data_IF_298807421698
#
_entry.id   IF_298807421698
#
_cell.length_a   1.000
_cell.length_b   1.000
_cell.length_c   1.000
_cell.angle_alpha   90.00
_cell.angle_beta   90.00
_cell.angle_gamma   90.00
#
_symmetry.space_group_name_H-M   'P 1'
#
loop_
_entity.id
_entity.type
_entity.pdbx_description
1 polymer ?
#
# COMPACT_ATOMS: atom_id res chain seq x y z
N UNK A 1 3.62 -51.35 -1.92
CA UNK A 1 2.92 -50.99 -0.71
C UNK A 1 3.04 -49.42 -0.11
N UNK A 2 1.87 -48.26 0.07
CA UNK A 2 2.21 -47.02 0.33
C UNK A 2 2.62 -47.10 1.52
N UNK A 3 4.30 -46.29 1.25
CA UNK A 3 5.15 -45.56 2.53
C UNK A 3 3.75 -45.03 3.67
N UNK A 4 3.29 -45.93 4.54
CA UNK A 4 2.85 -45.25 5.59
C UNK A 4 3.49 -43.89 6.40
N UNK A 5 4.58 -44.32 6.33
CA UNK A 5 5.76 -42.63 7.28
C UNK A 5 5.62 -41.66 6.39
N UNK A 6 5.55 -41.67 4.68
CA UNK A 6 5.45 -40.68 3.98
C UNK A 6 4.17 -40.04 4.27
N UNK A 7 2.94 -40.62 4.25
CA UNK A 7 1.60 -40.48 4.30
C UNK A 7 1.39 -39.58 5.84
N UNK A 8 2.02 -40.30 6.79
CA UNK A 8 1.99 -39.72 8.19
C UNK A 8 2.78 -37.88 8.36
N UNK A 9 4.00 -38.24 7.48
CA UNK A 9 4.33 -36.96 7.42
C UNK A 9 3.79 -36.00 6.96
N UNK A 10 3.44 -36.20 5.78
CA UNK A 10 2.43 -35.24 5.03
C UNK A 10 1.35 -34.68 5.41
N UNK A 11 0.60 -35.67 6.21
CA UNK A 11 -0.25 -35.39 7.13
C UNK A 11 -0.28 -34.31 8.50
N UNK A 12 0.97 -34.41 8.77
CA UNK A 12 1.50 -33.71 10.14
C UNK A 12 2.15 -32.04 9.60
N UNK A 13 3.04 -32.60 8.45
CA UNK A 13 3.42 -31.44 7.66
C UNK A 13 2.37 -29.88 7.35
N UNK A 14 1.19 -30.65 6.81
CA UNK A 14 -0.27 -30.25 6.27
C UNK A 14 -0.71 -29.60 7.82
N UNK A 15 -0.84 -30.20 8.99
CA UNK A 15 -1.55 -29.91 9.97
C UNK A 15 -0.38 -28.57 10.49
N UNK A 16 0.88 -29.10 10.40
CA UNK A 16 1.70 -28.16 10.98
C UNK A 16 1.81 -26.64 10.00
N UNK A 17 0.97 -26.32 8.97
CA UNK A 17 0.91 -25.72 7.57
C UNK A 17 2.43 -25.52 7.54
N UNK A 18 3.38 -26.33 7.12
CA UNK A 18 4.53 -26.14 6.35
C UNK A 18 4.64 -26.61 4.67
N UNK A 19 3.47 -26.08 4.17
CA UNK A 19 3.37 -26.52 2.69
C UNK A 19 5.05 -26.53 1.90
N UNK A 20 6.01 -25.80 2.21
CA UNK A 20 7.23 -25.96 1.63
C UNK A 20 8.01 -26.88 1.68
N UNK A 21 7.96 -27.20 3.58
CA UNK A 21 8.25 -29.07 3.24
C UNK A 21 7.73 -29.90 3.04
N UNK A 22 6.56 -29.77 2.89
CA UNK A 22 5.72 -31.20 2.08
C UNK A 22 5.77 -31.16 0.62
N UNK A 23 6.52 -30.09 -0.30
CA UNK A 23 6.89 -29.96 -1.76
C UNK A 23 8.39 -30.29 -1.42
N UNK A 24 9.34 -30.02 -0.71
CA UNK A 24 10.60 -29.78 -1.12
C UNK A 24 11.23 -31.37 -0.69
N UNK A 25 10.89 -31.65 0.82
CA UNK A 25 11.32 -32.38 1.52
C UNK A 25 12.09 -33.73 1.02
N UNK A 26 11.23 -34.46 0.24
CA UNK A 26 12.34 -35.71 -0.72
C UNK A 26 13.05 -34.90 -1.79
N UNK A 27 12.99 -34.08 -2.54
CA UNK A 27 14.16 -33.73 -2.98
C UNK A 27 14.90 -32.94 -2.62
N UNK A 28 15.07 -32.52 -1.66
CA UNK A 28 16.30 -31.65 -0.92
C UNK A 28 17.01 -33.24 0.03
N UNK A 29 16.37 -33.63 0.56
CA UNK A 29 17.15 -35.23 0.99
C UNK A 29 18.16 -35.82 0.12
N UNK A 30 17.52 -36.23 -1.06
CA UNK A 30 18.33 -36.99 -2.27
C UNK A 30 19.56 -35.72 -2.51
N UNK A 31 19.24 -34.38 -2.83
CA UNK A 31 20.37 -33.38 -2.74
C UNK A 31 21.12 -33.18 -1.77
N UNK A 32 20.99 -33.69 -0.55
CA UNK A 32 22.11 -33.55 0.62
C UNK A 32 22.58 -34.89 1.01
N UNK A 33 21.62 -36.11 0.40
CA UNK A 33 22.24 -36.95 0.51
C UNK A 33 23.85 -37.20 -0.41
N UNK A 34 23.26 -36.78 -1.85
CA UNK A 34 24.87 -36.57 -3.14
C UNK A 34 25.88 -35.81 -2.57
N UNK A 35 25.57 -35.03 -1.82
CA UNK A 35 26.45 -33.52 -1.14
C UNK A 35 26.74 -34.23 -0.07
N UNK A 36 26.78 -34.98 0.57
CA UNK A 36 27.51 -35.70 1.56
C UNK A 36 27.19 -34.75 3.25
N UNK A 37 25.73 -34.12 2.78
CA UNK A 37 25.21 -32.77 3.71
C UNK A 37 24.66 -33.38 5.09
N UNK A 38 24.98 -32.79 6.51
CA UNK A 38 24.56 -33.80 7.46
C UNK A 38 22.73 -33.20 7.98
N UNK A 39 22.39 -34.29 8.54
CA UNK A 39 21.16 -33.79 8.99
C UNK A 39 20.63 -32.67 9.51
N UNK A 40 21.36 -32.11 10.47
CA UNK A 40 21.14 -30.03 10.95
C UNK A 40 21.19 -29.48 9.53
N UNK A 41 21.95 -29.52 8.60
CA UNK A 41 22.04 -28.54 7.90
C UNK A 41 20.78 -28.97 6.57
N UNK A 42 20.76 -30.28 6.19
CA UNK A 42 19.09 -30.51 5.56
C UNK A 42 18.24 -29.75 6.02
N UNK A 43 18.10 -30.13 7.36
CA UNK A 43 16.79 -29.41 8.18
C UNK A 43 16.91 -27.81 8.02
N UNK A 44 17.96 -27.46 8.39
CA UNK A 44 18.02 -25.88 7.81
C UNK A 44 17.72 -25.52 6.47
N UNK A 45 18.20 -25.68 5.83
CA UNK A 45 17.98 -25.39 4.40
C UNK A 45 16.67 -25.25 4.15
N UNK A 46 15.88 -26.53 4.91
CA UNK A 46 14.30 -27.11 4.11
C UNK A 46 13.47 -25.55 4.83
N UNK A 47 13.95 -25.69 6.03
CA UNK A 47 13.27 -24.62 7.13
C UNK A 47 13.82 -23.19 6.70
N UNK A 48 14.65 -22.81 5.98
CA UNK A 48 14.76 -21.46 4.83
C UNK A 48 14.22 -21.35 4.21
N UNK A 49 14.00 -22.20 3.06
CA UNK A 49 13.23 -22.46 2.08
C UNK A 49 11.69 -22.19 2.20
N UNK A 50 11.33 -22.68 3.71
CA UNK A 50 9.83 -22.69 4.02
C UNK A 50 9.96 -21.30 4.66
N UNK A 51 10.67 -20.47 5.28
CA UNK A 51 10.98 -18.64 5.36
C UNK A 51 10.55 -18.27 4.43
N UNK A 52 11.24 -18.57 3.17
CA UNK A 52 11.63 -17.38 2.20
C UNK A 52 10.29 -17.11 1.25
N UNK A 53 9.51 -18.80 1.65
CA UNK A 53 8.04 -18.90 0.58
C UNK A 53 7.32 -18.07 1.63
N UNK A 54 7.41 -18.49 2.84
CA UNK A 54 6.39 -17.71 3.30
C UNK A 54 5.73 -16.61 3.36
N UNK A 55 7.28 -15.56 3.43
CA UNK A 55 7.47 -14.17 2.79
C UNK A 55 6.81 -13.63 1.99
N UNK A 56 7.42 -14.29 0.70
CA UNK A 56 6.52 -14.45 -0.63
C UNK A 56 5.26 -14.08 -0.57
N UNK A 57 5.00 -15.29 0.56
CA UNK A 57 3.11 -15.60 0.05
C UNK A 57 2.47 -14.54 1.11
N UNK A 58 3.29 -14.08 2.39
CA UNK A 58 2.48 -13.06 2.81
C UNK A 58 2.37 -11.75 2.20
N UNK A 59 3.60 -11.30 1.20
CA UNK A 59 3.29 -10.11 0.49
C UNK A 59 2.67 -10.26 -1.05
N UNK A 60 2.81 -11.26 -1.42
CA UNK A 60 1.65 -11.74 -2.68
C UNK A 60 -0.18 -11.03 -1.82
N UNK A 61 -0.21 -11.60 -1.03
CA UNK A 61 -1.58 -11.57 -0.10
C UNK A 61 -1.85 -10.03 0.29
N UNK A 62 -0.66 -9.28 0.93
CA UNK A 62 -0.74 -7.87 1.17
C UNK A 62 -0.99 -6.98 0.29
N UNK A 63 -0.29 -7.27 -1.55
CA UNK A 63 -0.68 -6.22 -2.57
C UNK A 63 -1.64 -7.02 -2.90
N UNK A 64 -2.56 -8.05 -3.26
CA UNK A 64 -3.71 -8.60 -3.16
C UNK A 64 -4.87 -7.95 -2.56
N UNK A 65 -4.78 -7.95 -1.28
CA UNK A 65 -5.16 -7.04 -0.25
C UNK A 65 -5.85 -5.75 -0.68
N UNK A 66 -4.57 -4.86 -0.78
CA UNK A 66 -4.41 -3.90 -0.71
C UNK A 66 -5.33 -2.97 -1.87
N UNK A 67 -5.67 -3.78 -2.76
CA UNK A 67 -6.78 -3.52 -3.96
C UNK A 67 -5.95 -2.59 -4.94
N UNK A 68 -4.80 -2.58 -5.68
CA UNK A 68 -4.06 -1.75 -6.14
C UNK A 68 -4.78 -1.70 -7.68
N UNK A 69 -5.16 -0.24 -8.36
CA UNK A 69 -5.45 -0.62 -9.72
C UNK A 69 -4.14 -0.89 -10.66
N UNK A 70 -3.18 -0.68 -10.28
CA UNK A 70 -1.77 -1.51 -11.24
C UNK A 70 -0.50 -1.67 -9.68
N UNK A 71 0.42 -2.26 -10.07
CA UNK A 71 1.54 -2.32 -9.65
C UNK A 71 2.41 -1.60 -10.03
N UNK A 72 3.01 -0.84 -9.15
CA UNK A 72 4.07 0.42 -8.88
C UNK A 72 5.03 0.50 -8.47
N UNK A 73 6.35 0.28 -9.29
CA UNK A 73 7.78 0.13 -7.90
C UNK A 73 8.45 1.81 -7.95
N UNK A 74 8.75 1.82 -7.09
CA UNK A 74 9.80 3.10 -7.06
C UNK A 74 11.06 2.84 -7.88
N UNK A 75 11.49 1.76 -8.17
CA UNK A 75 12.65 2.01 -9.04
C UNK A 75 11.91 2.13 -10.36
N UNK A 76 10.62 2.02 -10.91
CA UNK A 76 10.47 2.27 -12.34
C UNK A 76 9.98 4.07 -12.47
N UNK A 77 9.75 4.39 -11.07
CA UNK A 77 9.45 6.21 -11.20
C UNK A 77 10.95 7.09 -12.12
N UNK A 78 10.74 7.78 -12.65
CA UNK A 78 11.99 8.46 -13.42
C UNK A 78 12.03 10.09 -12.46
N UNK A 79 12.82 9.99 -11.07
CA UNK A 79 13.24 10.77 -10.05
C UNK A 79 13.41 12.20 -10.84
N UNK A 80 14.38 12.09 -12.48
CA UNK A 80 14.68 13.37 -13.14
C UNK A 80 13.31 14.14 -13.28
N UNK A 81 12.71 13.87 -14.17
CA UNK A 81 11.32 14.24 -14.50
C UNK A 81 11.07 15.16 -13.67
N UNK A 82 11.11 14.88 -12.38
CA UNK A 82 10.46 15.93 -10.90
C UNK A 82 11.27 16.70 -10.52
N UNK A 83 12.23 17.63 -10.94
CA UNK A 83 12.99 18.09 -9.55
C UNK A 83 12.78 18.47 -8.54
N UNK A 84 11.50 19.11 -8.42
CA UNK A 84 10.83 19.65 -6.80
C UNK A 84 10.84 18.40 -6.28
N UNK A 85 10.51 17.29 -6.32
CA UNK A 85 10.19 15.96 -6.05
C UNK A 85 11.75 15.52 -4.84
N UNK A 86 11.75 15.63 -3.51
CA UNK A 86 12.91 15.31 -2.91
C UNK A 86 12.87 13.38 -2.79
N UNK A 87 13.88 13.04 -3.50
CA UNK A 87 14.09 11.31 -3.84
C UNK A 87 14.70 11.07 -2.43
N UNK A 88 15.67 11.57 -1.77
CA UNK A 88 15.93 11.09 -0.53
C UNK A 88 14.99 11.10 0.14
N UNK A 89 13.86 11.68 0.79
CA UNK A 89 13.07 11.80 1.78
C UNK A 89 11.60 10.54 0.95
N UNK A 90 11.48 10.45 -0.45
CA UNK A 90 11.01 9.37 -0.79
C UNK A 90 11.33 8.27 -0.60
N UNK A 91 12.88 7.62 -0.64
CA UNK A 91 13.66 6.83 -0.05
C UNK A 91 13.40 6.03 1.16
N UNK A 92 13.29 7.75 1.98
CA UNK A 92 13.16 7.13 3.50
C UNK A 92 11.92 6.81 3.79
N UNK A 93 11.12 6.94 2.96
CA UNK A 93 9.80 6.86 3.28
C UNK A 93 9.04 5.31 2.81
N UNK A 94 9.61 5.29 1.93
CA UNK A 94 10.00 3.51 1.47
C UNK A 94 9.78 2.83 2.85
N UNK A 95 11.29 2.76 3.36
CA UNK A 95 11.87 2.27 4.78
C UNK A 95 10.11 1.76 5.64
N UNK A 96 9.20 2.90 5.75
CA UNK A 96 8.04 2.84 6.32
C UNK A 96 8.08 3.05 7.61
N UNK A 97 8.91 3.71 8.23
CA UNK A 97 9.56 3.93 9.60
C UNK A 97 8.71 5.34 10.11
N UNK A 98 8.08 5.99 9.46
CA UNK A 98 7.18 7.03 9.55
C UNK A 98 5.79 6.27 10.32
N UNK A 99 5.76 4.88 10.10
CA UNK A 99 4.62 4.61 10.29
C UNK A 99 4.62 4.10 11.65
N UNK A 100 5.51 3.86 12.58
CA UNK A 100 5.40 3.93 13.82
C UNK A 100 5.10 4.98 14.84
N UNK A 101 5.16 6.35 14.07
CA UNK A 101 4.97 7.78 14.59
C UNK A 101 3.94 8.04 13.99
N UNK A 102 3.02 7.04 13.17
CA UNK A 102 2.06 7.31 12.85
C UNK A 102 1.69 8.54 11.95
N UNK A 103 3.14 9.33 11.49
CA UNK A 103 2.91 10.17 10.61
C UNK A 103 2.07 10.00 9.24
N UNK A 104 1.84 10.70 8.57
CA UNK A 104 0.84 11.29 7.41
C UNK A 104 1.85 11.34 5.98
N UNK A 105 1.42 10.87 5.03
CA UNK A 105 1.97 11.67 3.95
C UNK A 105 0.97 12.37 2.79
N UNK A 106 1.60 13.58 2.01
CA UNK A 106 0.42 13.93 1.32
C UNK A 106 1.56 14.73 0.00
N UNK A 107 1.12 13.75 -1.25
CA UNK A 107 2.05 14.44 -2.63
C UNK A 107 0.70 15.23 -3.12
N UNK A 108 1.51 16.51 -3.29
CA UNK A 108 0.56 17.91 -3.89
C UNK A 108 1.09 17.90 -5.23
N UNK A 109 0.30 18.06 -5.93
CA UNK A 109 1.39 19.21 -7.24
C UNK A 109 0.28 18.56 -8.81
N UNK A 110 0.86 19.51 -9.31
CA UNK A 110 -0.01 19.29 -10.89
C UNK A 110 0.12 18.25 -11.65
N UNK A 111 -1.03 18.04 -12.49
CA UNK A 111 -1.55 16.59 -13.01
C UNK A 111 -0.53 16.05 -13.42
N UNK A 112 -0.67 14.60 -13.29
CA UNK A 112 0.17 13.89 -14.19
C UNK A 112 2.25 13.96 -13.85
N UNK A 113 2.31 14.41 -12.71
CA UNK A 113 3.49 14.62 -12.58
C UNK A 113 3.96 13.31 -11.50
N UNK A 114 2.74 12.17 -11.53
CA UNK A 114 3.40 10.89 -11.23
C UNK A 114 2.62 10.82 -9.30
N UNK A 115 2.20 11.16 -9.24
CA UNK A 115 1.89 11.09 -7.57
C UNK A 115 1.29 9.76 -7.40
N UNK A 116 0.33 9.47 -8.21
CA UNK A 116 -0.32 8.11 -8.08
C UNK A 116 0.31 7.08 -8.18
N UNK A 117 1.82 7.38 -8.86
CA UNK A 117 3.09 6.40 -9.02
C UNK A 117 3.43 6.10 -7.80
N UNK A 118 4.43 7.23 -7.12
CA UNK A 118 4.73 7.51 -5.56
C UNK A 118 3.98 6.86 -4.60
N UNK A 119 2.86 7.35 -4.87
CA UNK A 119 1.99 6.60 -3.76
C UNK A 119 1.85 4.83 -3.58
N UNK A 120 1.40 4.24 -4.95
CA UNK A 120 1.86 2.98 -5.40
C UNK A 120 2.99 2.23 -5.26
N UNK A 121 4.06 2.92 -5.00
CA UNK A 121 5.22 2.47 -4.76
C UNK A 121 5.87 2.77 -3.16
N UNK A 122 5.00 3.44 -3.16
CA UNK A 122 4.93 3.53 -0.93
C UNK A 122 4.24 2.33 -0.72
N UNK A 123 3.00 2.40 -1.23
CA UNK A 123 2.64 1.05 -0.77
C UNK A 123 3.20 -0.10 -0.91
N UNK A 124 3.79 -0.43 -2.22
CA UNK A 124 4.01 -1.78 -2.67
C UNK A 124 4.59 -1.61 -1.46
N UNK A 125 6.16 -1.05 -1.28
CA UNK A 125 7.23 -1.04 -0.15
C UNK A 125 6.37 -1.03 1.01
N UNK A 126 5.60 -0.60 1.46
CA UNK A 126 4.61 -1.70 2.93
C UNK A 126 4.22 -2.64 2.48
N UNK A 127 3.43 -3.16 1.97
CA UNK A 127 3.45 -4.22 1.17
C UNK A 127 4.19 -5.62 1.47
N UNK A 128 5.74 -5.54 0.88
CA UNK A 128 7.06 -5.94 1.41
C UNK A 128 7.15 -6.08 2.43
N UNK A 129 6.80 -5.34 3.04
CA UNK A 129 7.48 -4.98 4.69
C UNK A 129 5.79 -5.90 5.87
N UNK A 130 5.30 -6.45 4.68
CA UNK A 130 3.83 -7.39 5.42
C UNK A 130 3.09 -6.21 6.09
N UNK A 131 3.04 -4.80 5.81
CA UNK A 131 2.24 -4.19 6.53
C UNK A 131 0.47 -4.37 5.66
N UNK A 132 -0.41 -4.06 6.18
CA UNK A 132 -2.21 -4.17 5.52
C UNK A 132 -1.61 -3.09 5.13
N UNK A 133 -1.90 -3.10 3.70
CA UNK A 133 -2.53 -1.24 3.16
C UNK A 133 -3.44 -1.71 2.62
N UNK A 134 -4.28 -0.31 2.37
CA UNK A 134 -5.70 -0.39 1.33
C UNK A 134 -5.53 1.03 0.54
N UNK A 135 -5.48 1.23 -0.83
CA UNK A 135 -5.66 2.02 -2.13
C UNK A 135 -7.42 2.32 -2.55
N UNK A 136 -7.38 3.46 -2.15
CA UNK A 136 -9.05 3.47 -2.90
C UNK A 136 -8.84 5.13 -3.25
N UNK A 137 -9.54 5.62 -4.75
CA UNK A 137 -10.03 7.11 -4.94
C UNK A 137 -10.67 7.61 -3.74
N UNK A 138 -10.38 8.74 -3.46
CA UNK A 138 -11.30 9.74 -2.67
C UNK A 138 -13.13 9.61 -3.24
N UNK A 139 -13.35 9.79 -4.63
CA UNK A 139 -14.49 9.94 -4.82
C UNK A 139 -14.79 8.35 -4.64
N UNK A 140 -13.94 7.24 -4.91
CA UNK A 140 -14.61 5.78 -4.60
C UNK A 140 -14.78 6.06 -3.38
N UNK A 141 -14.01 6.06 -2.02
CA UNK A 141 -14.26 6.19 -0.80
C UNK A 141 -15.50 7.04 -0.75
N UNK A 142 -15.94 8.07 -1.00
CA UNK A 142 -17.20 9.17 -0.25
C UNK A 142 -18.29 8.14 -0.87
N UNK A 143 -18.33 7.45 -2.42
CA UNK A 143 -19.58 6.82 -2.67
C UNK A 143 -19.76 5.48 -1.82
N UNK A 144 -18.08 4.83 -1.27
CA UNK A 144 -18.58 3.21 -0.30
C UNK A 144 -19.04 3.84 0.38
N UNK A 145 -18.70 5.22 1.40
CA UNK A 145 -19.33 5.38 2.27
C UNK A 145 -20.62 5.88 3.08
N UNK A 146 -21.28 6.67 1.69
CA UNK A 146 -22.88 7.08 1.69
C UNK A 146 -23.46 5.80 1.61
N UNK A 147 -23.25 5.38 0.36
CA UNK A 147 -23.94 3.42 0.33
C UNK A 147 -23.53 2.66 1.84
N UNK A 148 -22.84 2.60 2.32
CA UNK A 148 -22.32 2.01 3.53
C UNK A 148 -23.43 2.59 4.78
N UNK A 149 -23.60 3.84 4.52
CA UNK A 149 -24.32 4.30 5.76
C UNK A 149 -26.27 4.23 5.09
N UNK A 150 -26.32 4.14 3.87
CA UNK A 150 -27.61 3.80 3.61
C UNK A 150 -28.27 2.66 3.54
N UNK A 151 -26.63 1.80 3.78
CA UNK A 151 -27.21 0.20 4.25
C UNK A 151 -27.26 -0.25 5.80
N UNK A 152 -26.47 1.05 6.67
CA UNK A 152 -26.84 0.39 7.95
C UNK A 152 -25.29 -0.48 8.08
N UNK A 153 -24.46 -0.04 7.59
CA UNK A 153 -23.18 -1.14 7.50
C UNK A 153 -22.02 -0.02 7.70
N UNK A 154 -22.00 0.95 7.86
CA UNK A 154 -21.11 2.40 7.71
C UNK A 154 -20.09 1.74 8.84
N UNK A 155 -20.65 1.67 10.24
CA UNK A 155 -19.78 0.64 11.03
C UNK A 155 -18.52 -0.23 10.72
N UNK A 156 -18.95 -0.86 10.08
CA UNK A 156 -18.02 -1.96 9.92
C UNK A 156 -17.15 -2.10 8.51
N UNK A 157 -17.27 -0.68 7.42
CA UNK A 157 -16.35 -0.02 6.48
C UNK A 157 -15.75 0.91 7.17
N UNK A 158 -15.85 1.59 8.37
CA UNK A 158 -15.03 2.30 9.28
C UNK A 158 -13.59 1.16 10.00
N UNK A 159 -14.46 0.03 10.58
CA UNK A 159 -13.40 -0.80 11.23
C UNK A 159 -12.21 -1.38 9.74
N UNK A 160 -13.28 -1.27 9.28
CA UNK A 160 -11.84 -2.30 7.75
C UNK A 160 -11.12 -1.13 7.40
N UNK A 161 -11.72 0.25 7.39
CA UNK A 161 -10.25 1.32 6.94
C UNK A 161 -9.56 1.77 7.84
N UNK A 162 -10.09 1.85 9.53
CA UNK A 162 -9.21 1.84 10.38
C UNK A 162 -7.93 0.95 10.52
N UNK A 163 -8.20 -0.71 9.98
CA UNK A 163 -7.34 -1.67 10.35
C UNK A 163 -6.28 -1.70 9.58
N UNK A 164 -6.22 -0.85 8.53
CA UNK A 164 -5.37 -0.68 7.43
C UNK A 164 -3.86 -0.13 8.32
N UNK A 165 -2.83 -0.51 8.00
CA UNK A 165 -1.46 0.22 8.44
C UNK A 165 -1.21 1.65 7.76
N UNK A 166 -1.56 1.50 6.63
CA UNK A 166 -1.35 2.46 5.55
C UNK A 166 -2.63 2.43 4.40
N UNK A 167 -3.25 3.60 4.62
CA UNK A 167 -4.43 4.18 3.52
C UNK A 167 -3.87 4.87 2.70
N UNK A 168 -3.85 4.57 1.86
CA UNK A 168 -4.43 5.29 0.70
C UNK A 168 -5.26 6.08 0.20
N UNK A 169 -5.32 7.10 -0.21
CA UNK A 169 -6.45 7.48 -0.73
C UNK A 169 -6.08 8.68 -1.74
N UNK A 170 -6.49 8.48 -2.80
CA UNK A 170 -5.84 9.19 -4.23
C UNK A 170 -6.86 10.00 -4.77
N UNK A 171 -6.23 11.18 -5.44
CA UNK A 171 -7.01 12.07 -6.26
C UNK A 171 -8.09 12.88 -5.04
N UNK A 172 -7.31 13.50 -3.79
CA UNK A 172 -8.49 14.19 -3.26
C UNK A 172 -8.44 15.49 -4.60
N UNK A 173 -9.89 16.46 -3.88
CA UNK A 173 -9.97 17.33 -5.03
C UNK A 173 -10.07 17.22 -6.32
N UNK A 174 -10.41 16.02 -6.87
CA UNK A 174 -10.12 16.12 -8.37
C UNK A 174 -11.89 16.32 -8.42
N UNK A 175 -12.99 16.17 -7.94
CA UNK A 175 -14.25 16.27 -8.25
C UNK A 175 -14.66 17.28 -6.86
N UNK A 176 -15.36 17.99 -6.18
CA UNK A 176 -15.78 18.54 -4.82
C UNK A 176 -17.02 17.90 -4.67
N UNK A 177 -17.03 17.55 -3.42
CA UNK A 177 -17.89 16.57 -2.48
C UNK A 177 -19.45 17.15 -2.24
N UNK A 178 -19.98 16.07 -1.81
CA UNK A 178 -21.85 17.16 -1.28
C UNK A 178 -20.97 16.80 0.10
N UNK A 179 -21.98 17.68 0.81
CA UNK A 179 -21.84 18.02 2.13
C UNK A 179 -21.38 17.08 2.99
N UNK A 180 -22.52 16.07 2.97
CA UNK A 180 -22.48 14.39 3.29
C UNK A 180 -21.16 13.71 3.20
N UNK A 181 -20.87 13.75 1.81
CA UNK A 181 -19.64 13.20 1.43
C UNK A 181 -18.21 13.57 2.34
N UNK A 182 -18.41 14.98 2.22
CA UNK A 182 -16.92 15.69 3.13
C UNK A 182 -17.26 15.16 4.89
N UNK A 183 -18.27 15.12 5.22
CA UNK A 183 -18.67 15.23 6.61
C UNK A 183 -18.26 13.40 7.12
N UNK A 184 -18.45 12.52 5.93
CA UNK A 184 -17.74 11.18 6.33
C UNK A 184 -16.47 10.79 5.97
N UNK A 185 -16.67 11.47 5.07
CA UNK A 185 -14.52 11.03 4.80
C UNK A 185 -13.87 12.50 5.76
N UNK A 186 -14.67 13.11 6.18
CA UNK A 186 -13.42 13.74 7.58
C UNK A 186 -13.53 12.95 8.85
N UNK A 187 -14.17 12.02 8.71
CA UNK A 187 -15.19 11.02 9.97
C UNK A 187 -13.61 10.05 9.85
N UNK A 188 -13.44 9.54 8.60
CA UNK A 188 -12.58 8.38 8.46
C UNK A 188 -10.89 9.01 8.68
N UNK A 189 -11.03 10.25 8.42
CA UNK A 189 -9.40 11.17 8.68
C UNK A 189 -9.33 10.99 10.26
N UNK A 190 -10.66 11.31 10.68
CA UNK A 190 -10.64 11.53 12.59
C UNK A 190 -10.30 10.21 13.27
N UNK A 191 -10.78 9.49 12.42
CA UNK A 191 -10.59 8.03 13.53
C UNK A 191 -9.35 7.37 12.76
N UNK A 192 -8.40 7.36 12.29
CA UNK A 192 -7.81 7.51 11.27
C UNK A 192 -6.12 8.50 12.24
N UNK A 193 -6.51 9.34 12.99
CA UNK A 193 -6.04 10.77 13.36
C UNK A 193 -5.05 9.69 14.72
N UNK A 194 -3.62 9.74 14.72
CA UNK A 194 -2.67 8.86 15.67
C UNK A 194 -2.97 7.50 16.12
N UNK A 195 -3.77 6.98 14.74
CA UNK A 195 -4.35 5.49 14.88
C UNK A 195 -3.41 4.69 14.14
N UNK A 196 -3.33 5.28 12.78
CA UNK A 196 -2.49 4.85 11.09
C UNK A 196 -1.95 5.65 10.21
N UNK A 197 -1.18 5.14 9.35
CA UNK A 197 -0.50 6.37 8.41
C UNK A 197 -1.47 6.62 7.54
N UNK A 198 -1.89 7.21 7.21
CA UNK A 198 -2.72 7.90 5.82
C UNK A 198 -2.06 8.46 4.62
N UNK A 199 -1.61 8.20 3.18
CA UNK A 199 -1.13 8.87 2.21
C UNK A 199 -2.45 9.43 1.59
N UNK A 200 -2.12 10.28 0.89
CA UNK A 200 -3.08 11.51 0.00
C UNK A 200 -2.32 11.71 -1.16
N UNK A 201 -3.10 11.96 -2.30
CA UNK A 201 -2.50 12.73 -3.04
C UNK A 201 -3.75 13.85 -3.51
N UNK A 202 -3.27 14.71 -3.53
CA UNK A 202 -3.85 15.76 -4.23
C UNK A 202 -3.50 16.46 -5.47
N UNK A 203 -3.95 17.09 -6.18
CA UNK A 203 -3.63 18.07 -7.79
C UNK A 203 -4.04 19.93 -7.26
N UNK A 204 -4.44 19.57 -5.89
CA UNK A 204 -4.62 20.73 -5.46
C UNK A 204 -3.69 21.03 -4.22
N UNK A 205 -3.60 22.69 -3.94
CA UNK A 205 -2.60 23.26 -3.21
C UNK A 205 -4.22 23.34 -1.70
N UNK A 206 -3.39 23.55 -0.26
CA UNK A 206 -4.41 22.98 0.57
C UNK A 206 -5.36 24.49 0.73
N UNK A 207 -4.82 25.60 0.29
CA UNK A 207 -5.46 26.82 0.43
C UNK A 207 -7.21 26.60 -0.67
N UNK A 208 -6.71 25.58 -1.43
CA UNK A 208 -8.01 25.28 -2.33
C UNK A 208 -8.90 24.10 -1.75
N UNK A 209 -9.10 23.49 -0.75
CA UNK A 209 -9.29 22.28 -0.19
C UNK A 209 -10.91 22.87 0.22
N UNK A 210 -10.95 24.12 0.74
CA UNK A 210 -12.42 24.60 0.89
C UNK A 210 -13.10 24.39 0.14
N UNK A 211 -13.02 24.40 -1.17
CA UNK A 211 -13.81 24.39 -2.01
C UNK A 211 -13.97 23.11 -3.16
N UNK A 212 -13.26 21.75 -2.19
CA UNK A 212 -13.52 20.21 -1.89
C UNK A 212 -14.68 20.03 -0.92
N UNK A 213 -14.33 20.55 0.01
CA UNK A 213 -14.76 19.97 1.21
C UNK A 213 -16.15 20.75 1.84
N UNK A 214 -16.43 21.68 0.57
CA UNK A 214 -17.71 23.38 1.16
C UNK A 214 -17.51 24.03 2.45
N UNK A 215 -16.66 23.54 3.49
CA UNK A 215 -17.12 24.40 4.49
C UNK A 215 -15.37 24.65 5.02
N UNK A 216 -15.04 25.78 5.57
CA UNK A 216 -13.91 26.47 5.93
C UNK A 216 -13.74 25.78 7.04
N UNK A 217 -14.28 25.59 7.98
CA UNK A 217 -14.56 25.30 9.58
C UNK A 217 -14.18 23.55 9.13
N UNK A 218 -15.07 22.51 8.56
CA UNK A 218 -13.96 21.53 8.14
C UNK A 218 -12.99 20.96 7.63
N UNK A 219 -13.02 21.80 6.52
CA UNK A 219 -11.43 21.66 6.05
C UNK A 219 -10.53 22.47 7.09
N UNK A 220 -10.46 23.68 7.66
CA UNK A 220 -9.72 23.66 8.78
C UNK A 220 -9.15 22.80 9.99
N UNK A 221 -10.54 21.89 10.50
CA UNK A 221 -9.93 20.75 11.16
C UNK A 221 -10.09 19.78 10.69
N UNK A 222 -10.10 19.13 9.51
CA UNK A 222 -9.14 17.95 8.44
C UNK A 222 -7.66 18.14 8.30
N UNK A 223 -7.46 19.98 7.84
CA UNK A 223 -5.89 19.48 7.85
C UNK A 223 -4.86 19.85 8.86
N UNK A 224 -5.73 20.45 10.38
CA UNK A 224 -5.02 20.15 11.17
C UNK A 224 -4.54 18.94 11.67
N UNK A 225 -5.29 18.07 11.46
CA UNK A 225 -5.67 16.46 11.78
C UNK A 225 -4.20 15.49 10.92
N UNK A 226 -4.32 16.14 9.65
CA UNK A 226 -3.43 15.71 8.64
C UNK A 226 -2.19 16.34 8.51
N UNK A 227 -2.02 17.54 8.77
CA UNK A 227 -0.72 17.82 9.07
C UNK A 227 0.52 18.09 10.27
N UNK A 228 -0.24 17.90 11.17
CA UNK A 228 0.07 17.53 12.66
C UNK A 228 1.13 16.52 12.55
N UNK A 229 1.25 15.48 12.35
CA UNK A 229 2.55 14.82 11.53
C UNK A 229 2.54 14.21 10.53
N UNK A 230 3.26 14.94 9.28
CA UNK A 230 3.04 14.99 7.95
C UNK A 230 4.60 15.27 7.10
N UNK A 231 4.44 14.47 6.08
CA UNK A 231 5.31 14.39 4.88
C UNK A 231 4.95 14.77 4.29
N UNK A 232 5.49 16.25 3.26
CA UNK A 232 4.95 16.58 2.19
C UNK A 232 5.93 16.33 0.93
N UNK A 233 4.72 15.73 0.04
CA UNK A 233 5.96 15.60 -1.52
C UNK A 233 5.60 16.65 -2.49
N UNK A 234 5.97 17.58 -2.53
CA UNK A 234 6.11 18.39 -3.63
C UNK A 234 6.45 17.88 -4.87
N UNK A 235 5.13 17.76 -5.83
CA UNK A 235 5.26 17.16 -7.03
C UNK A 235 4.84 18.29 -8.15
N UNK A 236 6.01 19.29 -8.32
CA UNK A 236 5.59 20.40 -9.19
C UNK A 236 6.06 20.38 -10.41
N UNK A 237 5.57 20.23 -11.60
CA UNK A 237 6.39 19.98 -12.77
C UNK A 237 5.38 19.85 -14.22
N UNK A 238 6.15 19.75 -15.63
CA UNK A 238 5.33 19.08 -16.54
C UNK A 238 4.75 17.49 -16.50
N UNK A 239 3.64 17.59 -17.09
CA UNK A 239 2.72 16.46 -16.69
C UNK A 239 3.86 15.40 -18.11
N UNK A 240 4.20 14.12 -17.28
CA UNK A 240 4.94 13.32 -18.07
C UNK A 240 4.18 12.41 -19.02
N UNK A 241 2.65 12.14 -18.52
CA UNK A 241 1.84 11.52 -19.30
C UNK A 241 1.68 12.37 -21.10
N UNK A 242 1.65 13.83 -20.58
CA UNK A 242 2.19 14.73 -22.42
C UNK A 242 3.16 14.63 -22.93
N UNK A 243 4.49 14.87 -21.91
CA UNK A 243 5.52 14.13 -22.75
C UNK A 243 5.34 12.77 -23.17
N UNK A 244 5.16 11.73 -22.87
CA UNK A 244 5.16 10.15 -23.29
C UNK A 244 4.36 10.55 -24.45
N UNK A 245 2.84 11.15 -24.59
CA UNK A 245 2.38 10.87 -25.57
C UNK A 245 2.57 11.35 -26.84
N UNK A 246 3.35 12.95 -26.81
CA UNK A 246 4.42 13.87 -27.61
C UNK A 246 5.14 12.66 -28.21
N UNK A 247 6.03 11.86 -27.30
CA UNK A 247 6.91 11.29 -27.99
C UNK A 247 6.71 10.36 -28.61
N UNK A 248 5.95 9.89 -28.71
CA UNK A 248 4.80 8.72 -29.33
C UNK A 248 4.43 9.07 -30.50
N UNK A 249 3.42 9.94 -30.94
CA UNK A 249 3.35 10.93 -31.51
C UNK A 249 4.01 11.24 -33.05
N UNK A 250 5.73 11.68 -32.23
CA UNK A 250 6.86 11.77 -32.98
C UNK A 250 7.57 10.69 -33.88
N UNK A 251 7.33 9.46 -33.30
CA UNK A 251 8.15 8.28 -33.80
C UNK A 251 7.03 7.62 -34.39
N UNK A 252 5.81 7.69 -34.74
CA UNK A 252 4.84 7.68 -35.70
C UNK A 252 4.84 7.99 -37.11
#
# INVERSE_FOLDING_TARGET
MSDTPQLLLAHHLKALKLPTFLREYDKLAQQCAAEGVDHPRYLLRLAELELIDRERRMVERRIKEARFPTVKSLDSFDFTAIPSLNQTLVLELARCEYRARRDNVIAVGNSGTGKTHIALGLGLAACQKGLSVGFITAAALVHELIEARDEKRLLRLQRQLAAHKLLIIDELGYVPLSTTGAELLFEVFSQRYERGSTLVTSNLPFDEWTGVFGSERLTGALLDRLTHHVHILEMNGDSYRLKQSKQRQRQT
#
